data_IF_050353959300
#
_entry.id   IF_050353959300
#
_cell.length_a   1.000
_cell.length_b   1.000
_cell.length_c   1.000
_cell.angle_alpha   90.00
_cell.angle_beta   90.00
_cell.angle_gamma   90.00
#
_symmetry.space_group_name_H-M   'P 1'
#
loop_
_entity.id
_entity.type
_entity.pdbx_description
1 polymer ?
#
# COMPACT_ATOMS: atom_id res chain seq x y z
N UNK A 1 8.00 -21.75 5.35
CA UNK A 1 8.44 -20.54 5.40
C UNK A 1 7.51 -19.63 4.84
N UNK A 2 7.53 -19.87 3.26
CA UNK A 2 7.08 -19.06 2.10
C UNK A 2 5.80 -18.48 2.35
N UNK A 3 4.76 -19.56 3.15
CA UNK A 3 3.49 -19.44 3.02
C UNK A 3 3.04 -18.29 3.75
N UNK A 4 3.71 -17.87 5.60
CA UNK A 4 3.64 -17.27 6.11
C UNK A 4 4.26 -15.83 6.09
N UNK A 5 5.41 -16.09 4.99
CA UNK A 5 6.09 -14.74 4.24
C UNK A 5 4.96 -13.69 3.72
N UNK A 6 4.46 -14.91 2.97
CA UNK A 6 3.14 -14.04 1.57
C UNK A 6 1.92 -14.02 2.27
N UNK A 7 1.64 -14.96 3.69
CA UNK A 7 0.60 -14.29 4.34
C UNK A 7 0.70 -12.45 5.34
N UNK A 8 2.03 -12.78 6.18
CA UNK A 8 2.21 -11.75 6.80
C UNK A 8 2.37 -10.32 5.47
N UNK A 9 3.03 -11.06 4.47
CA UNK A 9 3.34 -9.99 3.16
C UNK A 9 1.62 -9.34 2.92
N UNK A 10 0.69 -10.04 2.64
CA UNK A 10 -0.56 -9.74 1.88
C UNK A 10 -1.06 -9.02 3.18
N UNK A 11 -1.17 -9.31 4.78
CA UNK A 11 -1.72 -8.68 5.80
C UNK A 11 -1.10 -7.29 6.11
N UNK A 12 -0.08 -7.16 5.97
CA UNK A 12 0.94 -5.97 6.04
C UNK A 12 0.55 -4.54 5.12
N UNK A 13 0.27 -5.22 3.57
CA UNK A 13 0.46 -4.31 2.68
C UNK A 13 -1.25 -4.21 2.95
N UNK A 14 -2.02 -5.10 2.82
CA UNK A 14 -3.62 -3.91 2.86
C UNK A 14 -3.98 -3.76 4.69
N UNK A 15 -3.45 -3.47 5.58
CA UNK A 15 -3.09 -2.81 6.31
C UNK A 15 -2.57 -1.25 5.91
N UNK A 16 -1.51 -1.37 5.45
CA UNK A 16 -0.59 -0.03 4.89
C UNK A 16 -1.68 0.48 4.39
N UNK A 17 -2.62 -0.36 2.65
CA UNK A 17 -3.12 0.40 2.22
C UNK A 17 -3.64 1.58 2.71
N UNK A 18 -4.83 0.78 3.81
CA UNK A 18 -5.71 1.49 4.33
C UNK A 18 -5.72 3.16 4.64
N UNK A 19 -4.25 3.83 4.93
CA UNK A 19 -3.70 4.90 4.87
C UNK A 19 -4.62 5.84 3.92
N UNK A 20 -4.71 5.45 2.87
CA UNK A 20 -4.96 6.56 1.67
C UNK A 20 -6.80 6.98 2.49
N UNK A 21 -7.50 6.45 3.61
CA UNK A 21 -8.99 7.08 3.73
C UNK A 21 -8.61 7.79 5.00
N UNK A 22 -7.28 7.99 5.24
CA UNK A 22 -7.21 9.32 6.02
C UNK A 22 -6.52 10.44 5.36
N UNK A 23 -6.10 10.43 4.15
CA UNK A 23 -5.76 11.41 3.23
C UNK A 23 -6.12 12.55 3.11
N UNK A 24 -7.85 12.43 3.39
CA UNK A 24 -8.40 13.54 3.55
C UNK A 24 -8.62 14.33 4.70
N UNK A 25 -8.61 13.93 6.11
CA UNK A 25 -8.60 14.20 7.02
C UNK A 25 -7.09 14.88 7.49
N UNK A 26 -5.96 14.45 6.85
CA UNK A 26 -4.79 14.71 6.88
C UNK A 26 -4.56 15.94 6.25
N UNK A 27 -5.39 16.22 5.24
CA UNK A 27 -5.02 17.48 4.48
C UNK A 27 -6.48 18.43 4.94
N UNK A 28 -7.02 17.92 5.81
CA UNK A 28 -8.26 19.13 6.54
C UNK A 28 -7.69 19.49 8.10
N UNK A 29 -6.39 18.51 8.57
CA UNK A 29 -5.47 18.89 9.51
C UNK A 29 -5.35 20.66 9.28
N UNK A 30 -4.83 20.74 7.74
CA UNK A 30 -4.06 21.82 7.79
C UNK A 30 -4.91 22.97 7.46
N UNK A 31 -6.45 23.26 7.43
CA UNK A 31 -7.73 24.18 7.46
C UNK A 31 -7.19 25.57 8.06
N UNK A 32 -6.76 25.75 9.20
CA UNK A 32 -5.75 26.92 9.63
C UNK A 32 -5.14 27.54 9.31
N UNK A 33 -3.77 26.49 8.48
CA UNK A 33 -2.10 26.97 7.78
C UNK A 33 -2.83 27.19 6.51
N UNK A 34 -3.12 25.83 5.31
CA UNK A 34 -3.30 26.13 4.42
C UNK A 34 -4.77 25.97 3.80
N UNK A 35 -5.91 26.37 3.71
CA UNK A 35 -7.09 26.10 3.79
C UNK A 35 -7.28 25.72 2.42
N UNK A 36 -6.26 25.96 0.97
CA UNK A 36 -6.61 25.35 -0.36
C UNK A 36 -6.46 24.32 -0.29
N UNK A 37 -5.42 23.61 0.80
CA UNK A 37 -4.98 22.05 0.79
C UNK A 37 -6.72 21.31 1.79
N UNK A 38 -6.85 21.68 2.46
CA UNK A 38 -7.61 21.33 3.50
C UNK A 38 -9.49 21.47 2.17
N UNK A 39 -9.44 22.68 1.25
CA UNK A 39 -10.47 22.56 -0.05
C UNK A 39 -10.24 21.53 -0.51
N UNK A 40 -9.53 20.81 -1.00
CA UNK A 40 -9.10 19.83 -1.92
C UNK A 40 -8.71 18.74 -1.45
N UNK A 41 -8.99 18.61 -0.13
CA UNK A 41 -9.40 17.18 0.68
C UNK A 41 -10.35 15.84 -0.25
N UNK A 42 -10.89 16.36 -0.49
CA UNK A 42 -11.55 15.22 -1.69
C UNK A 42 -11.01 15.11 -3.14
N UNK A 43 -10.42 16.18 -3.57
CA UNK A 43 -9.35 15.48 -4.29
C UNK A 43 -8.15 14.96 -3.93
N UNK A 44 -7.56 15.53 -3.11
CA UNK A 44 -6.30 14.05 -2.44
C UNK A 44 -6.78 12.96 -2.62
N UNK A 45 -8.22 12.37 -1.90
CA UNK A 45 -8.96 11.50 -1.65
C UNK A 45 -8.46 10.60 -2.95
N UNK A 46 -9.87 11.21 -4.05
CA UNK A 46 -9.74 10.93 -5.45
C UNK A 46 -8.51 10.90 -5.82
N UNK A 47 -7.51 10.94 -6.21
CA UNK A 47 -6.20 11.14 -6.99
C UNK A 47 -5.45 9.83 -6.53
N UNK A 48 -5.76 9.21 -5.14
CA UNK A 48 -5.40 7.94 -4.40
C UNK A 48 -6.06 6.80 -5.45
N UNK A 49 -7.49 6.84 -5.34
CA UNK A 49 -8.37 6.20 -6.29
C UNK A 49 -8.27 6.14 -8.39
N UNK A 50 -7.60 7.25 -8.12
CA UNK A 50 -7.51 7.41 -9.54
C UNK A 50 -5.71 6.29 -9.94
N UNK A 51 -4.68 6.58 -8.94
CA UNK A 51 -3.69 6.06 -8.33
C UNK A 51 -3.76 4.41 -8.34
N UNK A 52 -4.83 3.91 -7.66
CA UNK A 52 -5.41 2.89 -7.62
C UNK A 52 -5.55 1.87 -9.01
N UNK A 53 -6.00 2.64 -9.98
CA UNK A 53 -7.01 2.28 -11.43
C UNK A 53 -5.68 2.14 -12.09
N UNK A 54 -5.23 3.00 -12.46
CA UNK A 54 -3.81 2.97 -13.13
C UNK A 54 -2.82 2.09 -12.77
N UNK A 55 -2.74 1.96 -11.61
CA UNK A 55 -1.48 1.37 -10.64
C UNK A 55 -1.90 -0.56 -11.08
N UNK A 56 -3.49 -0.82 -11.62
CA UNK A 56 -3.83 -2.31 -11.73
C UNK A 56 -3.07 -2.47 -12.72
N UNK A 57 -3.52 -1.28 -13.51
CA UNK A 57 -3.30 -1.81 -15.20
C UNK A 57 -1.52 -2.08 -15.41
N UNK A 58 -0.42 -1.06 -15.24
CA UNK A 58 0.86 -0.80 -15.16
C UNK A 58 1.33 -1.69 -14.38
N UNK A 59 0.81 -2.36 -12.96
CA UNK A 59 1.27 -3.57 -12.45
C UNK A 59 0.80 -4.89 -13.25
N UNK A 60 -0.08 -4.97 -13.63
CA UNK A 60 -0.53 -6.17 -14.61
C UNK A 60 0.41 -6.05 -15.69
N UNK A 61 0.97 -5.00 -16.68
CA UNK A 61 1.63 -4.87 -17.74
C UNK A 61 2.79 -5.50 -17.30
N UNK A 62 3.73 -5.23 -16.28
CA UNK A 62 4.56 -5.07 -16.15
C UNK A 62 4.61 -6.56 -15.15
N UNK A 63 4.28 -7.23 -14.26
CA UNK A 63 4.15 -8.91 -13.81
C UNK A 63 4.50 -9.50 -15.07
N UNK A 64 3.61 -9.61 -16.70
CA UNK A 64 3.80 -10.39 -17.55
C UNK A 64 5.72 -10.58 -18.01
N UNK A 65 6.14 -9.56 -17.64
CA UNK A 65 7.24 -8.93 -17.78
C UNK A 65 8.40 -9.82 -16.87
N UNK A 66 7.87 -9.30 -15.60
CA UNK A 66 8.89 -9.54 -14.02
C UNK A 66 7.62 -8.96 -12.93
N UNK A 67 7.98 -10.23 -11.81
CA UNK A 67 6.57 -9.79 -10.68
C UNK A 67 7.72 -9.27 -10.12
N UNK A 68 8.89 -9.28 -10.03
CA UNK A 68 9.98 -8.58 -8.86
C UNK A 68 9.94 -7.13 -9.02
N UNK A 69 10.22 -7.04 -11.10
CA UNK A 69 9.79 -5.68 -11.07
C UNK A 69 8.48 -4.47 -10.65
N UNK A 70 7.53 -5.29 -11.04
CA UNK A 70 6.12 -4.94 -10.63
C UNK A 70 6.07 -5.15 -9.00
N UNK A 71 6.42 -5.60 -8.08
CA UNK A 71 6.80 -5.52 -7.03
C UNK A 71 7.50 -4.24 -6.48
N UNK A 72 8.86 -4.54 -6.60
CA UNK A 72 9.26 -2.81 -6.87
C UNK A 72 8.59 -1.53 -6.96
N UNK A 73 8.18 -1.42 -8.40
CA UNK A 73 7.39 -0.64 -8.77
C UNK A 73 6.39 -0.03 -7.81
N UNK A 74 5.65 -1.01 -7.16
CA UNK A 74 4.47 -0.79 -6.07
C UNK A 74 4.84 -0.62 -4.96
N UNK A 75 5.61 -1.02 -4.35
CA UNK A 75 6.41 -0.46 -2.97
C UNK A 75 6.92 1.21 -3.46
N UNK A 76 8.00 1.17 -4.27
CA UNK A 76 8.44 2.33 -4.11
C UNK A 76 7.83 3.41 -4.68
N UNK A 77 6.44 3.22 -5.45
CA UNK A 77 5.75 4.37 -5.80
C UNK A 77 4.72 4.60 -4.30
N UNK A 78 4.50 4.02 -3.71
CA UNK A 78 3.81 3.63 -2.17
C UNK A 78 4.52 4.48 -1.20
N UNK A 79 6.09 4.35 -1.36
CA UNK A 79 7.08 4.88 -0.59
C UNK A 79 7.37 6.71 -0.94
N UNK A 80 7.40 6.34 -2.16
CA UNK A 80 7.47 7.52 -2.53
C UNK A 80 6.43 8.78 -2.57
N UNK A 81 5.11 8.21 -2.46
CA UNK A 81 3.65 8.95 -2.38
C UNK A 81 3.97 9.51 -0.75
N UNK A 82 3.96 8.26 0.24
CA UNK A 82 4.05 8.69 1.39
C UNK A 82 5.27 9.85 1.69
N UNK A 83 5.93 9.96 1.07
CA UNK A 83 7.37 11.01 1.14
C UNK A 83 6.99 12.12 0.79
N UNK A 84 6.47 12.46 -0.50
CA UNK A 84 5.97 13.17 -1.17
C UNK A 84 4.87 14.22 -0.19
N UNK A 85 3.67 13.43 0.61
CA UNK A 85 2.61 14.17 0.77
C UNK A 85 3.28 14.44 2.53
N UNK A 86 4.48 13.61 3.10
CA UNK A 86 5.07 14.12 4.31
C UNK A 86 5.81 15.43 4.30
N UNK A 87 6.37 15.22 3.05
CA UNK A 87 7.65 16.27 3.26
C UNK A 87 7.13 17.95 3.01
N UNK A 88 5.68 18.10 2.06
CA UNK A 88 5.56 18.63 0.95
C UNK A 88 4.13 18.82 1.42
N UNK A 89 3.99 19.33 2.71
CA UNK A 89 2.43 18.91 2.81
C UNK A 89 1.69 20.75 2.01
N UNK A 90 2.32 21.61 2.15
CA UNK A 90 1.76 23.28 1.58
C UNK A 90 1.80 23.07 0.04
N UNK A 91 1.70 21.94 -0.57
CA UNK A 91 2.08 22.11 -2.16
C UNK A 91 0.66 21.35 -2.42
N UNK A 92 -0.24 21.75 -2.96
CA UNK A 92 -1.60 20.68 -3.68
C UNK A 92 -1.32 19.93 -4.74
N UNK A 93 -0.21 20.00 -5.53
CA UNK A 93 0.14 19.59 -6.73
C UNK A 93 1.36 18.32 -6.34
N UNK A 94 2.00 18.52 -4.80
CA UNK A 94 2.41 17.55 -4.82
C UNK A 94 1.97 16.68 -3.72
N UNK A 95 1.07 17.16 -3.14
CA UNK A 95 -0.27 16.04 -2.11
C UNK A 95 -1.29 15.28 -3.32
N UNK A 96 -1.39 15.86 -4.37
CA UNK A 96 -1.95 15.03 -5.61
C UNK A 96 -0.79 13.78 -6.08
N UNK A 97 0.07 14.41 -6.55
CA UNK A 97 1.06 13.16 -6.64
C UNK A 97 1.19 12.31 -5.82
N UNK A 98 1.81 12.97 -4.59
CA UNK A 98 1.71 11.82 -3.61
C UNK A 98 0.70 10.69 -3.54
N UNK A 99 -0.16 11.30 -3.38
CA UNK A 99 -1.74 10.74 -3.20
C UNK A 99 -1.95 9.27 -4.33
N UNK A 100 -2.09 10.05 -5.66
CA UNK A 100 -2.09 9.15 -6.61
C UNK A 100 -0.87 8.30 -6.43
N UNK A 101 0.39 8.38 -6.13
CA UNK A 101 1.71 7.04 -6.14
C UNK A 101 1.25 6.20 -5.44
N UNK A 102 0.59 6.60 -3.81
CA UNK A 102 0.45 5.90 -3.08
C UNK A 102 -1.41 5.26 -3.54
N UNK A 103 -1.52 5.08 -4.22
CA UNK A 103 -2.78 4.32 -4.94
C UNK A 103 -2.15 2.95 -5.20
N UNK A 104 -1.36 3.04 -6.22
CA UNK A 104 -0.05 1.96 -6.43
C UNK A 104 -0.13 0.72 -5.24
N UNK A 105 -0.35 1.03 -3.81
CA UNK A 105 -0.13 0.15 -2.64
C UNK A 105 -1.29 -0.61 -3.02
N UNK A 106 -2.42 0.17 -2.85
CA UNK A 106 -3.85 -0.34 -3.12
C UNK A 106 -4.26 -1.84 -4.34
N UNK A 107 -3.54 -1.25 -5.78
CA UNK A 107 -3.42 -1.82 -6.89
C UNK A 107 -2.48 -3.53 -6.45
N UNK A 108 -1.56 -3.19 -5.53
CA UNK A 108 -1.01 -4.46 -4.71
C UNK A 108 -1.51 -5.25 -4.36
N UNK A 109 -2.65 -4.88 -3.64
CA UNK A 109 -3.22 -5.79 -2.56
C UNK A 109 -3.99 -6.84 -3.41
N UNK A 110 -4.58 -6.15 -4.93
CA UNK A 110 -6.05 -6.88 -5.61
C UNK A 110 -4.88 -7.42 -6.71
N UNK A 111 -3.67 -7.26 -7.28
CA UNK A 111 -2.90 -7.41 -8.00
C UNK A 111 -1.80 -8.47 -8.10
N UNK A 112 -0.89 -7.74 -6.98
CA UNK A 112 0.37 -8.25 -6.77
C UNK A 112 0.43 -9.67 -5.85
N UNK A 113 -0.50 -9.63 -4.47
CA UNK A 113 -0.53 -10.32 -3.84
C UNK A 113 -0.87 -11.89 -4.55
N UNK A 114 -2.04 -11.77 -5.07
CA UNK A 114 -2.44 -13.28 -5.87
C UNK A 114 -1.92 -13.85 -6.89
N UNK A 115 -1.18 -12.97 -7.59
CA UNK A 115 0.21 -13.23 -8.45
C UNK A 115 1.34 -13.79 -8.06
N UNK A 116 2.16 -13.14 -7.07
CA UNK A 116 3.02 -13.67 -5.85
C UNK A 116 2.76 -15.20 -5.19
N UNK A 117 1.41 -15.27 -5.02
CA UNK A 117 0.75 -16.60 -4.34
C UNK A 117 0.81 -17.72 -5.50
N UNK A 118 0.73 -17.51 -6.51
CA UNK A 118 0.89 -18.30 -7.66
C UNK A 118 2.35 -18.63 -8.37
N UNK A 119 2.57 -17.55 -8.40
CA UNK A 119 4.40 -17.85 -8.64
C UNK A 119 5.05 -19.16 -7.56
N UNK A 120 5.05 -18.09 -6.49
CA UNK A 120 5.67 -19.28 -5.73
C UNK A 120 4.87 -20.74 -5.29
N UNK A 121 3.67 -21.06 -5.22
CA UNK A 121 3.23 -22.14 -5.22
C UNK A 121 2.66 -22.35 -6.15
N UNK A 122 2.51 -22.09 -7.67
CA UNK A 122 1.92 -23.08 -8.68
C UNK A 122 0.67 -22.54 -8.82
N UNK A 123 -0.22 -23.04 -9.81
CA UNK A 123 -1.79 -23.23 -10.11
C UNK A 123 -1.89 -24.52 -9.01
N UNK A 124 -1.26 -25.48 -9.04
CA UNK A 124 -2.49 -26.68 -8.72
C UNK A 124 -3.19 -25.94 -7.11
N UNK A 125 -2.03 -25.60 -6.13
CA UNK A 125 -2.72 -25.36 -5.02
C UNK A 125 -3.39 -23.99 -4.60
N UNK A 126 -3.68 -23.45 -5.80
CA UNK A 126 -3.51 -21.46 -5.64
C UNK A 126 -4.19 -21.80 -5.05
N UNK A 127 -5.97 -22.01 -5.44
CA UNK A 127 -7.10 -21.64 -4.78
C UNK A 127 -7.21 -21.90 -3.25
N UNK A 128 -7.01 -22.97 -2.85
CA UNK A 128 -6.57 -23.22 -1.28
C UNK A 128 -5.54 -22.37 -0.62
N UNK A 129 -3.92 -22.29 -0.99
CA UNK A 129 -3.53 -20.89 -0.73
C UNK A 129 -4.31 -19.47 -0.41
N UNK A 130 -3.98 -19.37 -1.81
CA UNK A 130 -4.59 -17.96 -1.59
C UNK A 130 -5.97 -17.72 -0.74
N UNK A 131 -6.55 -18.55 -0.72
CA UNK A 131 -7.89 -18.44 0.36
C UNK A 131 -7.78 -18.27 1.81
N UNK A 132 -6.63 -19.27 1.68
CA UNK A 132 -5.81 -19.20 3.46
C UNK A 132 -4.85 -17.51 3.86
N UNK A 133 -4.40 -17.39 2.73
CA UNK A 133 -3.94 -16.35 2.63
C UNK A 133 -4.51 -14.88 3.12
N UNK A 134 -5.40 -14.85 2.23
CA UNK A 134 -6.92 -14.18 2.47
C UNK A 134 -7.48 -13.47 3.19
N UNK A 135 -8.01 -14.83 4.38
CA UNK A 135 -8.25 -14.96 5.49
C UNK A 135 -7.58 -13.54 6.57
N UNK A 136 -6.03 -13.67 6.29
CA UNK A 136 -4.90 -13.09 7.24
C UNK A 136 -5.29 -10.97 6.97
N UNK A 137 -4.89 -11.42 4.81
CA UNK A 137 -5.91 -9.87 4.83
C UNK A 137 -6.55 -9.46 4.86
N UNK A 138 -8.11 -9.90 5.10
CA UNK A 138 -9.53 -9.65 5.82
C UNK A 138 -9.74 -9.60 6.95
N UNK A 139 -8.80 -10.11 8.12
CA UNK A 139 -8.43 -9.80 9.26
C UNK A 139 -8.38 -8.01 9.39
N UNK A 140 -6.93 -7.99 8.95
CA UNK A 140 -6.06 -6.55 9.00
C UNK A 140 -6.68 -5.66 8.56
N UNK A 141 -7.63 -6.27 6.95
CA UNK A 141 -8.30 -4.41 6.68
C UNK A 141 -9.34 -4.19 7.40
N UNK A 142 -10.63 -5.41 8.04
CA UNK A 142 -10.94 -4.72 9.10
C UNK A 142 -10.64 -4.13 10.50
N UNK A 143 -9.60 -4.96 10.67
CA UNK A 143 -9.11 -3.75 11.44
C UNK A 143 -8.08 -2.27 11.75
N UNK A 144 -7.79 -2.60 9.97
CA UNK A 144 -6.87 -1.59 10.00
C UNK A 144 -7.38 0.11 9.90
N UNK A 145 -8.60 0.54 9.93
CA UNK A 145 -9.31 1.53 10.30
C UNK A 145 -9.20 2.09 11.61
N UNK A 146 -9.70 1.21 12.48
CA UNK A 146 -9.25 1.50 13.70
C UNK A 146 -8.08 1.51 14.27
N UNK A 147 -7.47 0.90 14.48
CA UNK A 147 -5.95 0.81 14.19
C UNK A 147 -5.21 2.13 13.68
N UNK A 148 -5.08 2.36 12.69
CA UNK A 148 -4.50 4.16 11.87
C UNK A 148 -5.28 5.17 12.67
N UNK A 149 -6.84 5.12 12.95
CA UNK A 149 -7.69 6.00 13.68
C UNK A 149 -6.94 6.28 15.07
N UNK A 150 -6.64 5.32 15.84
CA UNK A 150 -6.16 5.26 17.31
C UNK A 150 -4.35 5.66 17.21
N UNK A 151 -3.88 5.26 16.38
CA UNK A 151 -2.40 5.83 16.10
C UNK A 151 -2.18 7.39 15.53
N UNK A 152 -3.25 7.93 14.98
CA UNK A 152 -3.62 9.00 14.55
C UNK A 152 -3.90 10.22 16.08
N UNK A 153 -4.97 9.23 17.10
CA UNK A 153 -5.06 10.03 17.90
C UNK A 153 -4.55 10.33 18.88
N UNK A 154 -3.57 9.37 19.08
CA UNK A 154 -2.46 9.19 19.77
C UNK A 154 -1.40 10.34 19.33
N UNK A 155 -0.50 10.43 20.89
CA UNK A 155 0.73 11.45 20.61
C UNK A 155 1.07 11.99 19.33
N UNK A 156 1.33 10.79 19.20
CA UNK A 156 2.19 10.57 17.60
C UNK A 156 2.03 10.95 16.21
N UNK A 157 0.07 11.27 16.21
CA UNK A 157 -0.43 11.83 15.56
C UNK A 157 -0.01 11.48 13.96
N UNK A 158 -0.24 12.25 13.07
CA UNK A 158 -0.54 11.66 11.48
C UNK A 158 1.80 11.55 11.15
N UNK A 159 2.84 12.42 11.95
CA UNK A 159 3.65 11.57 12.01
C UNK A 159 4.21 9.97 11.85
N UNK A 160 3.28 9.41 13.42
CA UNK A 160 3.78 7.75 13.67
C UNK A 160 3.13 7.48 12.97
N UNK A 161 2.04 7.77 11.70
CA UNK A 161 1.12 7.36 10.77
C UNK A 161 1.95 7.26 9.64
N UNK A 162 2.55 7.92 9.18
CA UNK A 162 3.66 8.02 7.78
C UNK A 162 4.64 6.97 8.18
N UNK A 163 5.66 7.59 9.42
CA UNK A 163 6.85 7.15 10.14
C UNK A 163 6.25 4.79 10.07
N UNK A 164 5.26 4.62 10.26
CA UNK A 164 4.57 3.35 10.45
C UNK A 164 4.22 2.62 9.16
N UNK A 165 3.89 4.08 8.60
CA UNK A 165 3.53 3.63 6.96
C UNK A 165 5.04 2.89 6.45
N UNK A 166 5.97 3.65 6.32
CA UNK A 166 7.89 3.80 5.56
C UNK A 166 8.06 2.33 6.32
N UNK A 167 7.86 1.53 7.76
CA UNK A 167 8.45 0.37 8.15
C UNK A 167 7.16 -0.42 7.71
N UNK A 168 5.82 -0.51 7.11
CA UNK A 168 5.34 -1.44 6.65
C UNK A 168 5.71 -1.96 5.14
N UNK A 169 6.17 -0.93 4.76
CA UNK A 169 6.58 -0.85 3.17
C UNK A 169 8.25 -1.49 3.30
N UNK A 170 8.69 -1.37 4.07
CA UNK A 170 10.11 -2.11 3.91
C UNK A 170 10.16 -3.44 4.53
N UNK A 171 9.22 -4.01 5.40
CA UNK A 171 8.60 -5.31 5.75
C UNK A 171 8.04 -5.66 4.64
N UNK A 172 7.04 -4.90 3.89
CA UNK A 172 6.73 -5.66 2.45
C UNK A 172 7.29 -6.21 1.82
N UNK A 173 8.80 -4.92 1.73
CA UNK A 173 10.06 -5.61 -0.20
C UNK A 173 10.76 -7.00 0.54
N UNK A 174 11.38 -7.03 2.16
CA UNK A 174 11.79 -8.04 2.87
C UNK A 174 10.90 -9.44 2.70
N UNK A 175 9.59 -9.43 2.79
CA UNK A 175 8.80 -10.37 2.79
C UNK A 175 8.64 -10.67 0.89
N UNK A 176 8.61 -10.00 -0.11
CA UNK A 176 8.16 -10.13 -1.03
C UNK A 176 9.82 -11.07 -1.60
N UNK A 177 10.37 -10.26 -1.60
CA UNK A 177 11.59 -10.85 -2.16
C UNK A 177 12.56 -12.06 -1.41
N UNK A 178 12.23 -12.06 0.32
CA UNK A 178 12.18 -13.51 0.43
C UNK A 178 11.25 -14.63 0.17
N UNK A 179 10.37 -14.26 -0.36
CA UNK A 179 9.55 -15.43 -0.83
C UNK A 179 9.69 -15.76 -2.20
N UNK A 180 10.24 -14.55 -3.17
CA UNK A 180 10.82 -14.79 -4.98
C UNK A 180 11.79 -15.42 -4.68
N UNK A 181 12.96 -15.49 -3.51
CA UNK A 181 14.17 -16.77 -3.65
C UNK A 181 13.92 -17.89 -4.36
N UNK A 182 12.82 -18.53 -3.77
CA UNK A 182 13.04 -19.79 -4.03
C UNK A 182 12.40 -20.30 -5.60
N UNK A 183 12.05 -19.34 -6.34
CA UNK A 183 11.88 -19.57 -7.52
C UNK A 183 13.08 -19.56 -8.78
N UNK A 184 14.25 -19.14 -7.77
CA UNK A 184 15.93 -19.34 -8.51
C UNK A 184 16.14 -20.28 -8.57
N UNK A 185 15.78 -20.80 -7.32
CA UNK A 185 16.70 -22.45 -7.53
C UNK A 185 16.13 -23.66 -7.83
N UNK A 186 14.74 -23.56 -8.57
CA UNK A 186 14.24 -24.29 -9.63
C UNK A 186 14.62 -24.60 -11.33
#
# INVERSE_FOLDING_TARGET
>A
SEFYALALFAGIITLNQTIYQFFASYALSFSSVFPAIAAASGLIASAAMAGQAIGKVLLGIINDKSIRAATLLGIASGVIGLALMWAFPMYLGIMLLGSFLFGFVYAMTTVQTPLLVRTVFGQKDYALIYSRVSIVSSLLSALAAVIWSFIIDSVGGYPLMFTLGFICMGACLVLAFFSLRKIRKN
#
